data_IF_813616732743
#
_entry.id   IF_813616732743
#
_cell.length_a   1.000
_cell.length_b   1.000
_cell.length_c   1.000
_cell.angle_alpha   90.00
_cell.angle_beta   90.00
_cell.angle_gamma   90.00
#
_symmetry.space_group_name_H-M   'P 1'
#
loop_
_entity.id
_entity.type
_entity.pdbx_description
1 polymer ?
#
# COMPACT_ATOMS: atom_id res chain seq x y z
N UNK A 1 -13.28 41.90 -58.74
CA UNK A 1 -12.99 42.31 -57.30
C UNK A 1 -12.46 40.78 -56.32
N UNK A 2 -11.29 40.53 -56.16
CA UNK A 2 -11.50 39.10 -55.58
C UNK A 2 -10.42 39.62 -54.10
N UNK A 3 -11.26 39.77 -53.21
CA UNK A 3 -10.63 40.21 -51.83
C UNK A 3 -9.58 38.41 -51.47
N UNK A 4 -8.48 38.85 -50.88
CA UNK A 4 -7.39 38.11 -50.07
C UNK A 4 -7.69 38.31 -49.07
N UNK A 5 -8.21 36.75 -47.65
CA UNK A 5 -8.61 36.90 -46.64
C UNK A 5 -6.85 36.97 -45.82
N UNK A 6 -6.91 38.11 -44.54
CA UNK A 6 -5.86 38.65 -44.13
C UNK A 6 -5.12 37.10 -43.31
N UNK A 7 -4.10 36.90 -43.51
CA UNK A 7 -3.14 35.30 -42.99
C UNK A 7 -3.40 35.63 -41.34
N UNK A 8 -3.67 36.08 -40.78
CA UNK A 8 -3.85 36.69 -39.09
C UNK A 8 -4.72 35.08 -38.41
N UNK A 9 -5.53 35.50 -39.19
CA UNK A 9 -6.86 33.77 -38.47
C UNK A 9 -6.72 32.52 -38.46
N UNK A 10 -5.61 32.11 -39.91
CA UNK A 10 -5.37 30.84 -40.03
C UNK A 10 -4.48 30.14 -38.76
N UNK A 11 -3.72 31.57 -38.09
CA UNK A 11 -2.31 31.03 -37.62
C UNK A 11 -3.18 30.81 -35.65
N UNK A 12 -4.14 31.48 -35.48
CA UNK A 12 -4.77 31.58 -34.17
C UNK A 12 -5.49 30.31 -33.78
N UNK A 13 -6.36 29.75 -34.85
CA UNK A 13 -7.08 28.53 -35.21
C UNK A 13 -6.17 27.24 -34.86
N UNK A 14 -4.84 27.48 -35.74
CA UNK A 14 -3.71 26.36 -35.31
C UNK A 14 -3.36 26.25 -34.17
N UNK A 15 -3.07 27.90 -33.36
CA UNK A 15 -2.38 27.70 -32.08
C UNK A 15 -3.91 27.08 -31.04
N UNK A 16 -5.02 26.83 -31.09
CA UNK A 16 -5.82 26.94 -30.41
C UNK A 16 -6.29 24.80 -30.27
N UNK A 17 -6.08 24.14 -31.63
CA UNK A 17 -5.84 23.23 -31.47
C UNK A 17 -4.62 22.09 -31.06
N UNK A 18 -3.57 22.47 -30.71
CA UNK A 18 -2.43 21.43 -30.52
C UNK A 18 -2.02 21.80 -29.05
N UNK A 19 -2.72 22.43 -27.96
CA UNK A 19 -3.10 22.19 -26.40
C UNK A 19 -4.42 21.84 -26.32
N UNK A 20 -4.92 20.18 -26.33
CA UNK A 20 -5.51 19.86 -25.36
C UNK A 20 -4.34 19.68 -24.67
N UNK A 21 -4.34 20.06 -23.08
CA UNK A 21 -3.77 19.72 -22.24
C UNK A 21 -4.17 18.18 -22.01
N UNK A 22 -3.02 17.08 -22.03
CA UNK A 22 -3.30 16.58 -21.56
C UNK A 22 -2.81 17.02 -20.11
N UNK A 23 -4.26 16.59 -19.27
CA UNK A 23 -4.01 17.02 -17.82
C UNK A 23 -2.85 16.48 -16.87
N UNK A 24 -2.12 17.07 -17.12
CA UNK A 24 -0.78 16.98 -15.92
C UNK A 24 -1.25 16.39 -14.85
N UNK A 25 -2.58 16.45 -14.39
CA UNK A 25 -2.72 15.61 -13.05
C UNK A 25 -2.96 14.65 -13.13
N UNK A 26 -4.21 14.47 -14.30
CA UNK A 26 -4.53 13.21 -14.53
C UNK A 26 -3.23 12.41 -15.07
N UNK A 27 -2.26 12.45 -15.99
CA UNK A 27 -1.60 12.08 -16.60
C UNK A 27 -0.19 11.31 -15.44
N UNK A 28 -0.28 12.02 -13.74
CA UNK A 28 0.56 12.09 -12.77
C UNK A 28 -0.58 10.88 -12.09
N UNK A 29 -1.80 11.22 -11.93
CA UNK A 29 -2.81 10.18 -11.27
C UNK A 29 -2.26 8.79 -11.96
N UNK A 30 -2.89 8.80 -13.32
CA UNK A 30 -2.74 7.32 -14.18
C UNK A 30 -1.67 6.92 -13.74
N UNK A 31 -0.64 7.42 -13.96
CA UNK A 31 1.23 7.07 -13.75
C UNK A 31 0.78 6.67 -11.99
N UNK A 32 0.81 7.30 -10.92
CA UNK A 32 0.56 6.52 -9.76
C UNK A 32 0.09 5.91 -9.46
N UNK A 33 -1.46 5.70 -10.56
CA UNK A 33 -2.16 4.57 -10.33
C UNK A 33 -1.51 3.33 -10.88
N UNK A 34 -1.18 3.39 -11.84
CA UNK A 34 -0.50 1.99 -12.83
C UNK A 34 0.97 2.01 -11.94
N UNK A 35 1.56 2.72 -10.96
CA UNK A 35 2.53 2.93 -10.39
C UNK A 35 2.11 1.78 -9.25
N UNK A 36 0.99 1.96 -8.68
CA UNK A 36 -0.11 1.42 -7.63
C UNK A 36 -0.47 -0.02 -7.79
N UNK A 37 -0.78 0.04 -9.01
CA UNK A 37 -1.28 -1.29 -9.39
C UNK A 37 0.30 -2.56 -9.49
N UNK A 38 0.85 -1.54 -10.54
CA UNK A 38 2.23 -2.26 -10.24
C UNK A 38 2.91 -2.79 -9.38
N UNK A 39 3.00 -2.18 -8.37
CA UNK A 39 3.66 -2.52 -6.95
C UNK A 39 2.83 -3.23 -6.15
N UNK A 40 1.19 -3.05 -5.81
CA UNK A 40 0.54 -3.74 -5.76
C UNK A 40 0.41 -5.65 -6.47
N UNK A 41 0.39 -5.48 -7.95
CA UNK A 41 0.85 -6.35 -8.40
C UNK A 41 2.37 -7.38 -7.89
N UNK A 42 3.51 -6.60 -8.18
CA UNK A 42 4.97 -6.63 -7.74
C UNK A 42 4.89 -7.33 -5.91
N UNK A 43 3.79 -7.12 -5.43
CA UNK A 43 3.80 -7.28 -3.83
C UNK A 43 3.26 -8.14 -3.62
N UNK A 44 1.70 -8.27 -4.41
CA UNK A 44 1.30 -9.85 -4.87
C UNK A 44 2.27 -10.65 -4.71
N UNK A 45 3.02 -10.79 -6.17
CA UNK A 45 3.95 -11.61 -6.61
C UNK A 45 4.82 -11.80 -5.51
N UNK A 46 5.14 -11.57 -4.96
CA UNK A 46 6.29 -11.05 -3.47
C UNK A 46 5.42 -11.83 -2.44
N UNK A 47 4.29 -11.63 -2.34
CA UNK A 47 3.47 -12.21 -1.27
C UNK A 47 3.17 -13.99 -1.63
N UNK A 48 2.74 -14.15 -2.96
CA UNK A 48 2.74 -15.46 -3.62
C UNK A 48 4.41 -16.04 -3.57
N UNK A 49 5.40 -15.35 -3.66
CA UNK A 49 6.48 -15.97 -3.53
C UNK A 49 6.64 -16.41 -2.56
N UNK A 50 6.44 -15.45 -0.97
CA UNK A 50 6.03 -16.48 0.16
C UNK A 50 4.97 -17.20 0.35
N UNK A 51 3.91 -17.63 -0.26
CA UNK A 51 2.54 -18.29 0.10
C UNK A 51 3.46 -19.68 -0.60
N UNK A 52 4.75 -19.02 -1.80
CA UNK A 52 5.48 -20.83 -2.46
C UNK A 52 6.16 -21.25 -1.03
N UNK A 53 6.72 -20.27 -0.47
CA UNK A 53 7.63 -20.59 0.71
C UNK A 53 7.34 -21.96 1.96
N UNK A 54 5.91 -21.46 1.93
CA UNK A 54 5.05 -22.14 2.84
C UNK A 54 4.76 -23.47 2.06
N UNK A 55 4.44 -23.59 1.04
CA UNK A 55 3.94 -24.67 0.55
C UNK A 55 4.42 -24.88 -0.68
N UNK A 56 5.44 -25.97 -1.20
CA UNK A 56 6.44 -26.45 -2.15
C UNK A 56 5.30 -26.70 -3.59
N UNK A 57 5.47 -25.85 -4.26
CA UNK A 57 4.62 -26.11 -5.80
C UNK A 57 5.52 -26.44 -6.78
N UNK A 58 4.79 -27.84 -7.08
CA UNK A 58 5.05 -28.11 -8.60
C UNK A 58 4.47 -27.37 -9.33
N UNK A 59 5.38 -26.56 -10.57
CA UNK A 59 4.78 -25.68 -11.86
C UNK A 59 3.85 -26.50 -12.59
N UNK A 60 2.44 -26.31 -12.78
CA UNK A 60 1.77 -26.09 -13.71
C UNK A 60 1.70 -25.52 -14.50
N UNK A 61 1.62 -26.04 -15.97
CA UNK A 61 1.50 -25.18 -16.71
C UNK A 61 0.22 -24.46 -17.26
N UNK A 62 -0.07 -23.37 -17.78
CA UNK A 62 -1.06 -22.31 -18.09
C UNK A 62 -2.05 -22.75 -18.67
N UNK A 63 -2.47 -23.92 -19.60
CA UNK A 63 -3.57 -24.78 -20.18
C UNK A 63 -4.05 -25.03 -19.18
N UNK A 64 -3.31 -25.86 -18.26
CA UNK A 64 -4.02 -27.01 -17.26
C UNK A 64 -3.86 -25.75 -16.20
N UNK A 65 -4.26 -24.84 -15.82
CA UNK A 65 -4.81 -23.76 -14.59
C UNK A 65 -6.45 -23.37 -15.31
N UNK A 66 -6.52 -22.79 -16.58
CA UNK A 66 -7.82 -22.35 -16.87
C UNK A 66 -8.83 -23.86 -16.85
N UNK A 67 -8.37 -24.99 -16.96
CA UNK A 67 -9.11 -26.55 -16.76
C UNK A 67 -9.51 -26.47 -15.17
N UNK A 68 -8.56 -25.63 -14.08
CA UNK A 68 -8.55 -26.08 -12.55
C UNK A 68 -9.68 -25.45 -12.25
N UNK A 69 -9.49 -23.59 -12.40
CA UNK A 69 -10.73 -22.84 -12.30
C UNK A 69 -12.20 -23.37 -12.90
N UNK A 70 -12.05 -23.54 -13.96
CA UNK A 70 -13.55 -24.25 -14.58
C UNK A 70 -13.97 -24.91 -13.78
N UNK A 71 -12.95 -26.59 -13.59
CA UNK A 71 -13.70 -27.56 -12.24
C UNK A 71 -13.82 -26.93 -11.19
N UNK A 72 -13.67 -26.03 -10.65
CA UNK A 72 -13.64 -25.22 -9.38
C UNK A 72 -14.89 -24.21 -9.19
N UNK A 73 -15.21 -23.64 -10.38
CA UNK A 73 -16.68 -22.82 -10.43
C UNK A 73 -17.71 -24.32 -10.54
N UNK A 74 -17.56 -25.22 -11.03
CA UNK A 74 -18.70 -25.99 -10.96
C UNK A 74 -19.33 -26.27 -9.58
N UNK A 75 -18.78 -26.36 -9.29
CA UNK A 75 -18.97 -26.12 -7.49
C UNK A 75 -19.71 -24.79 -6.69
N UNK A 76 -19.70 -23.80 -7.29
CA UNK A 76 -20.16 -22.57 -6.58
C UNK A 76 -21.72 -22.85 -6.13
N UNK A 77 -22.43 -23.37 -6.48
CA UNK A 77 -24.12 -23.72 -6.71
C UNK A 77 -23.85 -24.29 -4.67
N UNK A 78 -22.96 -25.45 -4.19
CA UNK A 78 -23.04 -26.01 -3.34
C UNK A 78 -22.73 -25.28 -2.27
N UNK A 79 -21.20 -24.48 -2.69
CA UNK A 79 -20.54 -23.79 -2.18
C UNK A 79 -21.35 -22.15 -1.65
N UNK A 80 -22.32 -21.54 -2.27
CA UNK A 80 -23.60 -20.20 -2.05
C UNK A 80 -24.18 -21.22 -0.95
N UNK A 81 -24.70 -22.58 -1.21
CA UNK A 81 -25.92 -22.95 -0.30
C UNK A 81 -25.16 -23.38 1.22
N UNK A 82 -23.90 -23.79 1.15
CA UNK A 82 -23.50 -24.13 2.39
C UNK A 82 -22.68 -22.41 3.03
N UNK A 83 -22.71 -21.44 2.36
CA UNK A 83 -22.16 -20.16 3.04
C UNK A 83 -23.87 -19.43 3.62
N UNK A 84 -25.07 -20.36 2.69
CA UNK A 84 -26.38 -20.02 3.39
C UNK A 84 -27.04 -21.04 4.19
N UNK A 85 -26.50 -21.58 4.51
CA UNK A 85 -26.82 -22.93 5.68
C UNK A 85 -26.64 -22.32 7.01
N UNK A 86 -27.58 -22.67 8.26
CA UNK A 86 -27.69 -22.44 9.27
C UNK A 86 -26.73 -23.17 10.34
N UNK A 87 -25.93 -24.14 9.18
CA UNK A 87 -24.61 -24.97 9.63
C UNK A 87 -23.47 -24.31 10.02
N UNK A 88 -22.73 -24.43 11.17
CA UNK A 88 -21.54 -23.67 11.57
C UNK A 88 -20.65 -24.38 10.44
N UNK A 89 -20.64 -25.86 10.53
CA UNK A 89 -19.64 -26.23 10.04
C UNK A 89 -19.57 -26.33 8.13
N UNK A 90 -20.61 -26.27 7.80
CA UNK A 90 -20.98 -26.23 6.68
C UNK A 90 -21.01 -24.43 6.17
N UNK A 91 -21.10 -23.39 6.59
CA UNK A 91 -20.82 -22.25 6.89
C UNK A 91 -19.23 -21.88 7.15
N UNK A 92 -18.49 -22.55 7.43
CA UNK A 92 -17.06 -22.52 7.95
C UNK A 92 -16.04 -23.21 6.35
N UNK A 93 -17.00 -24.48 6.30
CA UNK A 93 -16.41 -25.01 5.04
C UNK A 93 -16.56 -24.36 3.76
N UNK A 94 -17.63 -24.10 3.59
CA UNK A 94 -17.81 -23.70 2.37
C UNK A 94 -17.04 -21.73 2.23
N UNK A 95 -16.82 -20.98 3.39
CA UNK A 95 -16.27 -19.59 3.24
C UNK A 95 -14.67 -20.42 2.97
N UNK A 96 -14.16 -21.54 3.85
CA UNK A 96 -12.81 -22.22 3.45
C UNK A 96 -12.56 -22.30 1.95
N UNK A 97 -13.65 -22.61 1.31
CA UNK A 97 -13.72 -22.83 -0.16
C UNK A 97 -13.55 -21.98 -0.84
N UNK A 98 -14.24 -20.69 -0.63
CA UNK A 98 -14.34 -19.40 -1.32
C UNK A 98 -13.01 -18.90 -1.28
N UNK A 99 -12.76 -18.87 -0.23
CA UNK A 99 -11.06 -18.25 0.39
C UNK A 99 -9.76 -19.24 -0.29
N UNK A 100 -10.34 -20.15 -0.76
CA UNK A 100 -8.95 -21.17 -1.18
C UNK A 100 -9.23 -21.03 -3.20
N UNK A 101 -10.31 -20.44 -3.00
CA UNK A 101 -10.63 -20.38 -4.80
C UNK A 101 -10.19 -19.10 -5.04
N UNK A 102 -10.69 -17.99 -4.16
CA UNK A 102 -9.93 -16.05 -4.14
C UNK A 102 -8.23 -16.37 -3.84
N UNK A 103 -7.97 -16.98 -3.44
CA UNK A 103 -6.17 -17.76 -3.37
C UNK A 103 -5.57 -18.16 -4.22
N UNK A 104 -6.18 -18.33 -5.63
CA UNK A 104 -5.34 -18.58 -6.58
C UNK A 104 -4.66 -17.86 -7.32
N UNK A 105 -3.11 -18.45 -7.60
CA UNK A 105 -2.05 -17.57 -7.83
C UNK A 105 -2.41 -16.38 -9.39
N UNK A 106 -2.96 -17.26 -9.85
CA UNK A 106 -3.61 -16.53 -11.59
C UNK A 106 -4.86 -16.59 -12.12
N UNK A 107 -5.28 -15.57 -12.15
CA UNK A 107 -6.47 -14.58 -12.18
C UNK A 107 -7.84 -15.39 -11.35
N UNK A 108 -7.95 -15.24 -10.22
CA UNK A 108 -8.72 -15.51 -9.19
C UNK A 108 -9.90 -14.99 -10.04
N UNK A 109 -11.40 -15.93 -9.89
CA UNK A 109 -12.45 -15.66 -10.26
C UNK A 109 -13.06 -14.82 -9.08
N UNK A 110 -12.57 -13.71 -8.85
CA UNK A 110 -13.22 -12.11 -7.62
C UNK A 110 -14.55 -11.83 -8.60
N UNK A 111 -14.84 -11.86 -9.89
CA UNK A 111 -15.91 -11.26 -10.38
C UNK A 111 -17.20 -12.34 -10.09
N UNK A 112 -16.96 -13.53 -10.74
CA UNK A 112 -17.57 -15.02 -10.15
C UNK A 112 -18.25 -15.08 -9.34
N UNK A 113 -17.23 -14.53 -8.15
CA UNK A 113 -17.90 -14.79 -6.64
C UNK A 113 -18.65 -13.95 -6.56
N UNK A 114 -17.95 -12.56 -6.38
CA UNK A 114 -18.77 -11.17 -6.40
C UNK A 114 -20.31 -11.53 -7.07
N UNK A 115 -20.74 -12.23 -7.99
CA UNK A 115 -21.57 -12.15 -8.82
C UNK A 115 -23.10 -13.56 -8.44
N UNK A 116 -22.68 -14.47 -7.29
CA UNK A 116 -23.16 -14.89 -6.62
C UNK A 116 -23.62 -14.72 -5.26
N UNK A 117 -23.54 -13.45 -4.70
CA UNK A 117 -23.56 -12.60 -3.70
C UNK A 117 -23.50 -12.69 -2.22
N UNK A 118 -22.26 -13.59 -2.27
CA UNK A 118 -21.86 -13.93 -1.35
C UNK A 118 -21.39 -12.92 -0.10
N UNK A 119 -21.03 -12.07 -0.68
CA UNK A 119 -20.14 -11.29 -0.08
C UNK A 119 -21.19 -10.18 1.38
N UNK A 120 -22.34 -10.09 0.60
CA UNK A 120 -23.12 -9.77 2.49
C UNK A 120 -23.22 -10.59 2.91
N UNK A 121 -23.19 -11.85 2.78
CA UNK A 121 -23.22 -13.31 4.25
C UNK A 121 -21.57 -12.86 4.61
N UNK A 122 -19.96 -12.83 3.52
CA UNK A 122 -19.06 -12.69 4.40
C UNK A 122 -18.72 -11.73 5.37
N UNK A 123 -20.08 -10.64 4.91
CA UNK A 123 -19.52 -9.41 5.97
C UNK A 123 -20.17 -9.38 6.89
N UNK A 124 -21.78 -10.33 7.34
CA UNK A 124 -22.44 -11.09 8.32
C UNK A 124 -21.51 -11.82 8.61
N UNK A 125 -20.46 -12.76 9.08
CA UNK A 125 -19.37 -13.84 9.03
C UNK A 125 -18.19 -12.93 10.03
N UNK A 126 -18.22 -11.76 9.31
CA UNK A 126 -17.32 -11.08 10.22
C UNK A 126 -17.86 -10.32 11.70
N UNK A 127 -18.84 -10.66 12.15
CA UNK A 127 -19.75 -10.25 13.04
C UNK A 127 -19.94 -11.57 14.10
N UNK A 128 -19.68 -12.70 13.93
CA UNK A 128 -19.59 -13.82 14.47
C UNK A 128 -18.40 -13.86 15.63
N UNK A 129 -18.60 -13.15 16.43
CA UNK A 129 -17.18 -12.91 17.29
C UNK A 129 -17.10 -14.59 18.53
N UNK A 130 -18.35 -15.18 18.07
CA UNK A 130 -18.25 -16.49 18.66
C UNK A 130 -17.87 -17.57 18.21
N UNK A 131 -17.01 -17.30 16.83
CA UNK A 131 -16.42 -18.00 16.38
C UNK A 131 -15.72 -17.88 15.38
N UNK A 132 -14.83 -17.26 15.83
CA UNK A 132 -13.31 -16.58 15.36
C UNK A 132 -12.65 -17.18 13.96
N UNK A 133 -13.08 -19.04 13.99
CA UNK A 133 -12.45 -19.54 12.70
C UNK A 133 -13.10 -19.39 11.35
N UNK A 134 -14.41 -18.68 11.28
CA UNK A 134 -15.91 -18.26 10.54
C UNK A 134 -15.25 -16.76 10.10
N UNK A 135 -14.84 -15.66 11.02
CA UNK A 135 -14.33 -14.42 11.06
C UNK A 135 -13.12 -14.83 10.34
N UNK A 136 -12.00 -15.15 10.59
CA UNK A 136 -10.75 -15.46 10.11
C UNK A 136 -11.13 -15.88 8.34
N UNK A 137 -11.71 -16.86 7.87
CA UNK A 137 -12.26 -17.41 6.39
C UNK A 137 -12.56 -16.21 5.90
N UNK A 138 -13.97 -15.40 6.40
CA UNK A 138 -14.43 -14.58 6.26
C UNK A 138 -13.89 -13.35 5.58
N UNK A 139 -12.67 -13.03 6.82
CA UNK A 139 -11.71 -11.79 6.38
C UNK A 139 -11.35 -12.06 5.20
N UNK A 140 -10.27 -13.25 5.21
CA UNK A 140 -9.78 -13.71 4.10
C UNK A 140 -10.10 -13.91 2.36
N UNK A 141 -11.36 -14.19 2.75
CA UNK A 141 -12.09 -13.83 1.64
C UNK A 141 -12.40 -12.74 0.93
N UNK A 142 -12.97 -11.15 2.05
CA UNK A 142 -12.98 -10.59 1.57
C UNK A 142 -11.68 -9.35 1.27
N UNK A 143 -10.58 -10.10 2.04
CA UNK A 143 -9.03 -9.08 1.28
C UNK A 143 -8.78 -9.85 0.40
N UNK A 144 -9.09 -10.99 -0.42
CA UNK A 144 -8.57 -11.55 -1.43
C UNK A 144 -9.85 -10.50 -2.64
N UNK A 145 -10.77 -10.26 -2.47
CA UNK A 145 -11.72 -9.69 -3.04
C UNK A 145 -11.40 -8.14 -3.77
N UNK A 146 -10.86 -7.61 -1.96
CA UNK A 146 -10.22 -6.04 -2.00
C UNK A 146 -8.88 -5.87 -2.45
N UNK A 147 -8.39 -7.23 -3.06
CA UNK A 147 -6.99 -7.20 -3.39
C UNK A 147 -7.05 -6.85 -5.09
N UNK A 148 -8.34 -7.29 -5.63
CA UNK A 148 -8.71 -6.70 -7.17
C UNK A 148 -8.64 -5.75 -7.44
N UNK A 149 -9.59 -5.27 -8.79
CA UNK A 149 -9.71 -3.94 -9.14
C UNK A 149 -10.41 -3.19 -8.41
N UNK A 150 -10.43 -1.70 -8.28
CA UNK A 150 -11.21 -0.83 -7.57
C UNK A 150 -12.58 -1.31 -7.50
N UNK A 151 -13.53 -2.00 -8.71
CA UNK A 151 -14.54 -1.85 -8.75
C UNK A 151 -14.77 -3.18 -7.69
N UNK A 152 -13.75 -4.40 -7.63
CA UNK A 152 -14.04 -5.38 -6.58
C UNK A 152 -13.75 -4.67 -5.21
N UNK A 153 -12.99 -3.73 -4.79
CA UNK A 153 -13.00 -3.08 -3.39
C UNK A 153 -14.31 -2.32 -3.50
N UNK A 154 -14.65 -1.21 -4.09
CA UNK A 154 -15.74 -1.10 -4.08
C UNK A 154 -16.70 -1.71 -3.69
N UNK A 155 -17.26 -2.90 -4.54
CA UNK A 155 -17.84 -4.09 -3.69
C UNK A 155 -17.94 -4.44 -2.06
N UNK A 156 -16.71 -4.59 -1.75
CA UNK A 156 -16.46 -4.28 -0.42
C UNK A 156 -16.90 -3.57 0.53
N UNK A 157 -16.56 -2.14 0.62
CA UNK A 157 -17.12 -0.67 0.60
C UNK A 157 -18.66 -0.61 0.79
N UNK A 158 -19.10 -0.92 -0.25
CA UNK A 158 -20.64 -0.88 -0.39
C UNK A 158 -21.51 -1.47 0.32
N UNK A 159 -20.83 -3.12 0.96
CA UNK A 159 -21.50 -3.82 1.78
C UNK A 159 -21.20 -3.31 3.44
N UNK A 160 -20.31 -2.54 3.84
CA UNK A 160 -20.22 -1.93 5.07
C UNK A 160 -19.02 -2.59 5.70
N UNK A 161 -18.07 -3.75 5.09
CA UNK A 161 -17.54 -4.16 5.36
C UNK A 161 -16.21 -3.25 6.51
N UNK A 162 -15.86 -2.05 5.81
CA UNK A 162 -14.81 -1.32 6.65
C UNK A 162 -14.71 -0.79 8.34
N UNK A 163 -16.14 -0.68 8.48
CA UNK A 163 -16.22 -0.03 10.07
C UNK A 163 -16.04 -1.49 11.13
N UNK A 164 -16.24 -2.95 10.34
CA UNK A 164 -16.56 -3.96 10.81
C UNK A 164 -15.09 -4.33 11.05
N UNK A 165 -14.50 -4.27 9.74
CA UNK A 165 -12.37 -4.66 9.89
C UNK A 165 -11.93 -3.83 10.98
N UNK A 166 -12.43 -2.58 10.83
CA UNK A 166 -12.43 -1.58 12.07
C UNK A 166 -12.44 -1.81 13.95
N UNK A 167 -13.30 -2.46 13.67
CA UNK A 167 -13.69 -3.07 15.10
C UNK A 167 -13.02 -4.49 15.21
N UNK A 168 -12.66 -5.81 14.12
CA UNK A 168 -11.96 -6.51 14.19
C UNK A 168 -10.57 -6.26 14.75
N UNK A 169 -9.80 -4.95 14.93
CA UNK A 169 -8.69 -4.59 15.18
C UNK A 169 -8.69 -4.68 16.75
N UNK A 170 -9.89 -5.01 17.56
CA UNK A 170 -9.92 -5.21 18.85
C UNK A 170 -10.51 -6.60 19.49
N UNK A 171 -10.24 -7.58 17.95
CA UNK A 171 -10.63 -9.27 18.42
C UNK A 171 -9.62 -9.77 19.40
N UNK A 172 -10.16 -10.93 20.29
CA UNK A 172 -9.09 -11.65 20.96
C UNK A 172 -8.07 -12.55 20.07
N UNK A 173 -8.44 -12.33 18.92
CA UNK A 173 -8.09 -13.59 17.74
C UNK A 173 -6.82 -13.39 17.30
N UNK A 174 -5.88 -13.09 17.20
CA UNK A 174 -4.24 -12.78 16.65
C UNK A 174 -4.65 -12.84 15.10
N UNK A 175 -5.29 -13.63 14.69
CA UNK A 175 -5.71 -14.56 13.21
C UNK A 175 -6.62 -13.16 12.78
N UNK A 176 -7.48 -13.04 13.62
CA UNK A 176 -8.61 -12.30 13.20
C UNK A 176 -7.76 -11.05 12.69
N UNK A 177 -7.73 -10.35 14.20
CA UNK A 177 -6.31 -8.90 14.12
C UNK A 177 -6.06 -8.82 12.39
N UNK A 178 -5.10 -9.39 12.50
CA UNK A 178 -3.86 -9.21 11.53
C UNK A 178 -4.69 -9.50 10.04
N UNK A 179 -5.93 -10.45 10.02
CA UNK A 179 -6.08 -10.29 8.75
C UNK A 179 -7.12 -9.29 8.75
N UNK A 180 -7.65 -8.63 9.30
CA UNK A 180 -8.55 -7.36 9.45
C UNK A 180 -7.20 -6.13 9.31
N UNK A 181 -6.45 -6.01 9.99
CA UNK A 181 -5.19 -5.04 9.49
C UNK A 181 -4.95 -5.19 7.84
N UNK A 182 -4.62 -6.32 6.89
CA UNK A 182 -4.37 -6.40 5.90
C UNK A 182 -5.27 -6.24 5.44
N UNK A 183 -6.73 -6.95 5.24
CA UNK A 183 -7.95 -5.96 4.49
C UNK A 183 -8.10 -4.37 4.53
N UNK A 184 -7.79 -3.63 5.67
CA UNK A 184 -8.15 -2.28 5.77
C UNK A 184 -6.45 -2.06 4.88
N UNK A 185 -5.71 -2.28 4.54
CA UNK A 185 -4.28 -2.01 4.42
C UNK A 185 -4.74 -2.13 2.09
N UNK A 186 -5.24 -3.59 1.94
CA UNK A 186 -5.85 -3.69 0.64
C UNK A 186 -6.58 -2.20 0.10
N UNK A 187 -7.57 -2.18 1.18
CA UNK A 187 -8.39 -0.78 0.59
C UNK A 187 -8.04 0.42 1.10
N UNK A 188 -6.96 0.56 2.00
CA UNK A 188 -6.97 1.78 1.99
C UNK A 188 -5.81 2.02 0.74
N UNK A 189 -5.32 1.30 0.03
CA UNK A 189 -4.14 1.23 -0.95
C UNK A 189 -4.67 1.24 -2.54
N UNK A 190 -6.27 1.20 -2.65
CA UNK A 190 -6.80 1.27 -3.77
C UNK A 190 -6.46 2.51 -4.32
N UNK A 191 -7.15 3.75 -3.42
CA UNK A 191 -7.22 5.04 -3.58
C UNK A 191 -7.09 5.56 -3.06
N UNK A 192 -6.41 7.18 -3.06
CA UNK A 192 -7.07 8.24 -1.87
C UNK A 192 -8.32 8.61 -1.09
N UNK A 193 -9.27 8.27 -2.00
CA UNK A 193 -10.20 8.29 -1.65
C UNK A 193 -10.70 6.82 -0.44
N UNK A 194 -10.41 5.99 -0.85
CA UNK A 194 -10.47 4.72 0.03
C UNK A 194 -9.68 4.47 1.44
N UNK A 195 -8.79 5.50 0.99
CA UNK A 195 -7.55 5.82 2.52
C UNK A 195 -8.24 6.85 3.43
N UNK A 196 -8.97 7.59 3.01
CA UNK A 196 -9.72 8.61 3.82
C UNK A 196 -10.88 7.82 4.32
N UNK A 197 -11.32 7.16 3.66
CA UNK A 197 -12.74 6.16 3.77
C UNK A 197 -12.30 5.32 4.86
N UNK A 198 -11.38 4.63 5.43
CA UNK A 198 -10.47 3.96 6.11
C UNK A 198 -10.11 4.55 7.41
N UNK A 199 -9.27 6.06 6.91
CA UNK A 199 -9.00 6.80 8.45
C UNK A 199 -10.25 7.36 8.93
N UNK A 200 -11.02 7.53 8.14
CA UNK A 200 -12.72 8.70 8.63
C UNK A 200 -13.37 7.71 9.52
N UNK A 201 -13.01 5.59 9.57
CA UNK A 201 -12.97 5.22 10.18
C UNK A 201 -12.45 4.86 11.60
N UNK A 202 -11.63 5.78 11.81
CA UNK A 202 -10.43 5.77 13.10
C UNK A 202 -9.97 4.13 13.24
N UNK A 203 -9.03 3.92 11.70
CA UNK A 203 -8.21 2.73 11.44
C UNK A 203 -7.14 2.97 11.88
N UNK A 204 -6.37 4.18 12.16
CA UNK A 204 -4.90 4.24 12.79
C UNK A 204 -4.44 3.87 13.75
N UNK A 205 -5.34 4.05 14.76
CA UNK A 205 -4.88 3.98 16.83
C UNK A 205 -4.68 1.96 16.71
N UNK A 206 -5.93 1.66 16.22
CA UNK A 206 -5.72 0.19 16.42
C UNK A 206 -4.57 -0.55 16.29
N UNK A 207 -3.90 -0.77 14.42
CA UNK A 207 -2.81 -1.01 14.19
C UNK A 207 -1.07 -0.55 14.67
N UNK A 208 -1.39 0.56 15.29
CA UNK A 208 -0.37 0.97 16.22
C UNK A 208 -0.24 0.06 17.57
N UNK A 209 -1.05 -0.42 17.90
CA UNK A 209 -1.41 -1.21 19.29
C UNK A 209 -0.59 -2.14 19.08
N UNK A 210 -0.71 -2.57 17.49
CA UNK A 210 -0.53 -4.16 17.65
C UNK A 210 1.61 -4.04 17.41
N UNK A 211 1.98 -2.68 17.25
CA UNK A 211 3.08 -2.65 16.67
C UNK A 211 4.17 -2.44 17.91
N UNK A 212 4.40 -3.86 19.10
CA UNK A 212 5.05 -3.73 19.99
C UNK A 212 6.09 -4.95 19.83
N UNK A 213 6.92 -5.00 20.96
CA UNK A 213 8.22 -5.91 21.02
C UNK A 213 7.96 -7.43 21.09
N UNK A 214 6.52 -7.40 21.41
CA UNK A 214 6.27 -8.91 21.20
C UNK A 214 5.10 -9.24 20.80
N UNK A 215 4.93 -8.31 19.32
CA UNK A 215 4.32 -9.21 18.15
C UNK A 215 4.54 -9.99 17.46
N UNK A 216 3.92 -11.16 16.66
CA UNK A 216 4.70 -11.41 15.87
C UNK A 216 5.17 -11.07 14.56
N UNK A 217 6.10 -11.45 13.76
CA UNK A 217 6.95 -10.61 12.78
C UNK A 217 5.61 -10.51 10.87
N UNK A 218 5.00 -11.17 11.42
CA UNK A 218 3.73 -11.47 10.07
C UNK A 218 2.84 -10.15 10.37
N UNK A 219 2.44 -10.17 11.57
CA UNK A 219 1.96 -8.83 12.06
C UNK A 219 2.24 -7.36 11.66
N UNK A 220 3.87 -7.90 12.66
CA UNK A 220 4.62 -6.27 11.97
C UNK A 220 4.51 -6.17 10.54
N UNK A 221 5.19 -6.86 9.78
CA UNK A 221 4.79 -6.73 8.67
C UNK A 221 3.58 -6.25 7.85
N UNK A 222 2.83 -7.06 8.30
CA UNK A 222 1.26 -6.73 7.64
C UNK A 222 0.88 -5.04 8.39
N UNK A 223 1.02 -4.32 9.19
CA UNK A 223 0.65 -3.15 10.49
C UNK A 223 1.33 -2.59 9.19
N UNK A 224 2.92 -2.87 9.35
CA UNK A 224 3.38 -1.50 8.94
C UNK A 224 3.23 -1.32 7.34
N UNK A 225 3.23 -2.25 6.54
CA UNK A 225 2.49 -2.37 5.40
C UNK A 225 1.14 -1.37 5.25
N UNK A 226 0.27 -1.48 5.86
CA UNK A 226 -0.84 -0.78 6.00
C UNK A 226 -0.78 0.90 6.18
N UNK A 227 0.19 0.51 7.79
CA UNK A 227 0.39 2.09 7.74
C UNK A 227 1.32 2.57 6.97
N UNK A 228 1.79 2.43 5.95
CA UNK A 228 2.39 2.89 4.85
C UNK A 228 1.13 3.55 3.96
N UNK A 229 0.26 2.12 3.42
CA UNK A 229 -0.89 2.59 2.52
C UNK A 229 -1.80 3.82 3.25
N UNK A 230 -2.01 3.87 4.48
CA UNK A 230 -2.42 4.90 5.00
C UNK A 230 -2.01 6.48 4.72
N UNK A 231 -0.80 6.32 4.90
CA UNK A 231 0.23 7.59 4.53
C UNK A 231 0.19 8.05 3.26
N UNK A 232 0.10 7.58 2.06
CA UNK A 232 0.72 7.03 0.55
C UNK A 232 -0.98 7.96 0.04
N UNK A 233 -0.53 8.62 -1.19
CA UNK A 233 -1.00 9.24 -2.26
C UNK A 233 -1.29 10.48 -2.33
N UNK A 234 -1.78 10.77 -3.23
CA UNK A 234 -1.67 12.23 -4.23
C UNK A 234 -3.34 12.14 -3.91
N UNK A 235 -4.43 13.28 -3.74
CA UNK A 235 -3.76 14.24 -3.02
C UNK A 235 -3.49 13.64 -1.32
N UNK A 236 -2.48 13.98 -0.57
CA UNK A 236 -2.15 13.63 0.60
C UNK A 236 -3.18 13.36 1.57
N UNK A 237 -3.17 12.68 2.58
CA UNK A 237 -4.19 12.42 3.57
C UNK A 237 -3.87 13.61 4.67
N UNK A 238 -4.93 14.06 5.33
CA UNK A 238 -4.89 15.11 6.21
C UNK A 238 -3.80 14.58 7.26
N UNK A 239 -2.62 15.61 7.52
CA UNK A 239 -1.03 15.37 8.51
C UNK A 239 -1.84 14.96 9.89
N UNK A 240 -2.51 15.60 10.11
CA UNK A 240 -2.97 15.36 11.63
C UNK A 240 -3.61 14.12 12.36
N UNK A 241 -4.22 13.52 10.73
CA UNK A 241 -4.79 11.68 11.05
C UNK A 241 -3.69 11.36 10.61
N UNK A 242 -2.49 11.27 10.54
CA UNK A 242 -1.82 10.29 10.00
C UNK A 242 -0.41 10.64 11.16
N UNK A 243 0.50 11.77 11.75
CA UNK A 243 1.17 12.18 12.36
C UNK A 243 1.30 11.83 13.60
N UNK A 244 0.61 10.45 14.27
CA UNK A 244 0.09 9.92 15.38
C UNK A 244 1.28 8.43 14.78
N UNK A 245 1.18 8.09 13.52
CA UNK A 245 1.82 7.12 12.93
C UNK A 245 3.40 7.31 13.47
N UNK A 246 4.10 8.19 13.16
CA UNK A 246 5.49 8.76 13.51
C UNK A 246 5.72 8.05 14.76
N UNK A 247 5.89 7.83 16.13
CA UNK A 247 6.40 7.48 17.15
C UNK A 247 6.37 5.68 16.67
N UNK A 248 5.18 4.91 16.13
CA UNK A 248 5.98 4.22 15.94
C UNK A 248 6.53 3.31 14.68
N UNK A 249 6.61 4.19 13.60
CA UNK A 249 7.44 4.25 12.52
C UNK A 249 9.09 4.29 13.15
N UNK A 250 9.49 5.26 13.85
CA UNK A 250 10.62 5.09 14.52
C UNK A 250 11.08 3.81 15.07
N UNK A 251 10.07 3.50 15.93
CA UNK A 251 10.62 1.95 16.50
C UNK A 251 10.44 0.92 15.17
N UNK A 252 9.88 0.85 14.64
CA UNK A 252 9.89 -0.06 13.03
C UNK A 252 11.28 0.18 11.92
N UNK A 253 11.78 1.03 12.12
CA UNK A 253 13.01 1.53 11.26
C UNK A 253 14.21 1.47 11.74
N UNK A 254 14.44 0.33 13.21
CA UNK A 254 15.42 -0.22 13.56
C UNK A 254 15.19 -1.38 13.81
N UNK A 255 13.99 -2.25 12.74
CA UNK A 255 13.84 -3.41 12.60
C UNK A 255 15.02 -3.88 11.91
N UNK A 256 15.34 -5.13 11.93
CA UNK A 256 16.01 -6.02 11.04
C UNK A 256 15.85 -6.59 10.05
N UNK A 257 14.13 -7.06 10.16
CA UNK A 257 13.28 -7.28 8.93
C UNK A 257 13.18 -6.25 7.73
N UNK A 258 13.77 -7.03 6.52
CA UNK A 258 13.71 -6.16 4.98
C UNK A 258 12.96 -5.56 4.94
N UNK A 259 11.36 -6.08 5.01
CA UNK A 259 9.96 -5.44 4.25
C UNK A 259 9.43 -4.57 5.56
N UNK A 260 9.45 -4.92 6.70
CA UNK A 260 9.12 -3.95 7.49
C UNK A 260 10.52 -2.82 7.23
N UNK A 261 11.72 -2.30 6.93
CA UNK A 261 12.19 -1.34 6.80
C UNK A 261 11.78 -0.73 5.54
N UNK A 262 11.74 -1.46 4.55
CA UNK A 262 10.92 -1.05 3.27
C UNK A 262 9.87 0.18 3.74
N UNK A 263 8.82 -0.27 4.23
CA UNK A 263 8.02 0.35 4.36
C UNK A 263 7.48 0.86 5.34
N UNK A 264 8.21 0.52 6.74
CA UNK A 264 8.35 1.90 7.70
C UNK A 264 9.11 3.29 6.41
N UNK A 265 9.94 2.68 5.69
CA UNK A 265 10.84 4.12 5.08
C UNK A 265 10.16 4.48 4.01
N UNK A 266 8.93 3.53 3.45
CA UNK A 266 8.38 4.22 2.49
C UNK A 266 7.10 5.32 2.94
N UNK A 267 6.74 5.16 4.51
CA UNK A 267 5.35 5.75 5.18
C UNK A 267 6.03 6.92 5.52
N UNK A 268 7.56 7.05 6.21
CA UNK A 268 8.13 8.24 6.31
C UNK A 268 8.42 9.27 5.29
N UNK A 269 8.79 8.33 4.04
CA UNK A 269 8.81 9.18 2.78
C UNK A 269 7.38 10.13 2.03
N UNK A 270 6.34 9.25 2.68
CA UNK A 270 5.28 9.88 2.16
C UNK A 270 5.01 11.31 3.08
N UNK A 271 5.11 10.81 4.37
CA UNK A 271 5.34 11.70 5.51
C UNK A 271 6.09 13.17 5.20
N UNK A 272 6.99 12.79 4.90
CA UNK A 272 8.31 13.93 4.92
C UNK A 272 8.21 14.71 3.62
N UNK A 273 7.38 14.06 2.46
CA UNK A 273 7.00 15.03 1.24
C UNK A 273 6.00 16.07 2.07
N UNK A 274 6.38 17.71 1.94
CA UNK A 274 4.89 18.50 2.18
C UNK A 274 6.30 19.65 2.32
N UNK A 275 5.39 20.33 3.40
CA UNK A 275 5.47 21.79 3.51
C UNK A 275 6.98 21.18 4.84
N UNK A 276 7.60 22.70 5.47
CA UNK A 276 8.36 23.02 6.53
C UNK A 276 7.89 22.06 7.91
N UNK A 277 6.43 22.25 8.06
CA UNK A 277 6.15 21.63 9.09
C UNK A 277 5.68 20.13 9.36
N UNK A 278 5.38 19.53 8.05
CA UNK A 278 5.35 18.25 8.12
C UNK A 278 7.26 17.51 8.38
N UNK A 279 7.91 18.16 7.27
CA UNK A 279 9.34 17.73 7.44
C UNK A 279 10.22 18.05 9.30
N UNK A 280 9.38 19.05 9.62
CA UNK A 280 9.50 19.58 11.67
C UNK A 280 8.82 18.27 12.15
N UNK A 281 7.86 17.77 11.86
CA UNK A 281 7.13 16.82 12.92
C UNK A 281 7.83 15.61 12.29
N UNK A 282 8.51 15.16 11.62
CA UNK A 282 9.29 13.96 10.90
C UNK A 282 10.86 13.90 11.39
N UNK A 283 11.28 15.06 11.43
CA UNK A 283 12.70 15.64 12.46
C UNK A 283 12.52 15.11 13.71
N UNK A 284 11.29 16.31 14.55
CA UNK A 284 11.33 15.92 15.83
C UNK A 284 11.02 14.54 16.51
N UNK A 285 10.37 13.47 15.59
CA UNK A 285 10.35 12.14 15.62
C UNK A 285 11.16 11.55 16.18
N UNK A 286 13.03 12.08 15.24
CA UNK A 286 14.01 11.42 15.41
C UNK A 286 14.33 10.17 15.01
N UNK A 287 13.85 10.10 13.45
CA UNK A 287 14.33 9.32 12.38
C UNK A 287 15.47 9.42 12.15
N UNK A 288 15.73 10.89 12.02
CA UNK A 288 17.56 11.21 10.91
C UNK A 288 18.52 10.08 11.46
N UNK A 289 18.69 9.96 12.34
CA UNK A 289 20.14 9.18 12.51
C UNK A 289 19.84 8.02 11.53
N UNK A 290 19.19 7.09 12.20
CA UNK A 290 19.04 5.70 11.49
C UNK A 290 18.68 6.05 10.36
N UNK A 291 18.06 6.76 9.67
CA UNK A 291 17.33 7.25 7.97
C UNK A 291 18.88 7.27 7.03
N UNK A 292 19.81 7.75 8.10
CA UNK A 292 20.90 8.02 7.17
C UNK A 292 21.71 7.03 7.26
N UNK A 293 21.75 6.22 8.46
CA UNK A 293 22.40 4.93 8.51
C UNK A 293 21.90 3.59 6.81
N UNK A 294 20.59 3.89 7.32
CA UNK A 294 19.80 2.98 5.93
C UNK A 294 20.38 3.49 4.50
N UNK A 295 21.02 4.68 4.51
CA UNK A 295 21.76 4.85 2.70
C UNK A 295 22.80 3.67 2.29
N UNK A 296 23.12 3.30 3.68
CA UNK A 296 24.19 2.10 3.28
C UNK A 296 23.71 0.85 3.24
N UNK A 297 22.06 0.63 3.44
CA UNK A 297 22.05 -0.88 3.48
C UNK A 297 21.68 -1.61 2.07
N UNK A 298 22.49 -2.66 2.25
CA UNK A 298 22.67 -3.41 1.11
C UNK A 298 21.47 -3.47 -0.05
N UNK A 299 20.14 -3.75 0.34
CA UNK A 299 19.31 -3.71 -0.31
C UNK A 299 18.84 -2.23 -1.15
N UNK A 300 18.24 -2.74 -2.06
CA UNK A 300 18.32 -1.26 -3.15
C UNK A 300 16.38 -0.94 -2.42
N UNK A 301 15.74 -1.68 -2.28
CA UNK A 301 14.44 -1.85 -1.42
C UNK A 301 14.12 -0.73 -0.33
N UNK A 302 14.75 -1.04 0.64
CA UNK A 302 15.10 -0.30 2.15
C UNK A 302 16.12 1.27 1.55
N UNK A 303 17.45 0.96 1.04
CA UNK A 303 17.84 2.07 0.34
C UNK A 303 17.19 3.08 -0.20
N UNK A 304 16.51 2.58 -1.16
CA UNK A 304 15.63 4.00 -2.21
C UNK A 304 14.58 4.56 -1.47
N UNK A 305 13.94 4.31 -0.38
CA UNK A 305 12.55 4.92 0.15
C UNK A 305 13.50 5.64 1.27
N UNK A 306 14.30 5.26 2.19
CA UNK A 306 15.68 5.81 2.93
C UNK A 306 15.84 6.99 2.58
N UNK A 307 16.94 7.05 1.11
CA UNK A 307 17.09 7.58 0.41
C UNK A 307 16.03 8.90 -0.17
N UNK A 308 14.81 8.44 -0.28
CA UNK A 308 13.63 9.43 -0.64
C UNK A 308 13.20 9.85 0.41
N UNK A 309 13.30 9.65 1.69
CA UNK A 309 12.61 10.50 3.06
C UNK A 309 13.68 11.62 3.16
N UNK A 310 15.46 10.75 3.33
CA UNK A 310 16.41 11.90 3.05
C UNK A 310 16.40 12.96 2.30
N UNK A 311 16.32 12.66 1.07
CA UNK A 311 15.92 14.00 -0.15
C UNK A 311 14.75 14.73 0.33
N UNK A 312 13.35 14.41 0.64
CA UNK A 312 12.59 15.36 1.07
C UNK A 312 12.88 16.05 2.47
N UNK A 313 13.65 15.88 3.41
CA UNK A 313 13.83 16.43 4.56
C UNK A 313 14.83 17.71 4.09
N UNK A 314 15.30 17.24 3.10
CA UNK A 314 16.55 18.46 2.80
C UNK A 314 16.06 19.38 1.72
N UNK A 315 14.63 19.34 1.34
CA UNK A 315 14.00 20.25 0.56
C UNK A 315 13.83 21.09 1.93
N UNK A 316 13.44 21.21 2.95
CA UNK A 316 13.50 22.13 3.84
C UNK A 316 14.02 23.04 4.14
N UNK A 317 13.84 23.86 5.04
CA UNK A 317 14.84 24.87 5.35
C UNK A 317 16.58 24.59 5.83
N UNK A 318 17.35 25.80 5.77
CA UNK A 318 18.89 25.28 6.67
C UNK A 318 18.99 25.08 7.60
N UNK A 319 18.12 24.82 8.70
CA UNK A 319 18.19 24.53 9.98
C UNK A 319 17.52 22.83 9.46
N UNK A 320 16.69 23.08 9.25
CA UNK A 320 16.15 20.82 8.51
C UNK A 320 17.42 20.63 8.11
N UNK A 321 17.81 21.04 6.79
CA UNK A 321 18.66 20.19 6.16
C UNK A 321 20.08 19.96 7.12
N UNK A 322 20.23 20.93 8.05
CA UNK A 322 21.52 20.66 8.80
C UNK A 322 21.63 19.66 9.55
N UNK A 323 20.18 19.08 10.04
CA UNK A 323 20.24 18.13 11.05
C UNK A 323 20.41 16.91 10.07
N UNK A 324 20.07 16.45 9.00
CA UNK A 324 20.97 15.46 7.93
C UNK A 324 22.32 15.97 7.80
N UNK A 325 22.64 16.71 7.46
CA UNK A 325 24.55 16.91 7.97
C UNK A 325 25.09 16.69 8.56
N UNK A 326 24.56 16.90 10.15
CA UNK A 326 24.95 16.48 11.21
C UNK A 326 24.98 15.09 11.33
N UNK A 327 24.49 14.25 11.06
CA UNK A 327 24.60 12.40 11.02
C UNK A 327 25.23 11.74 9.73
N UNK A 328 26.36 12.91 9.53
CA UNK A 328 27.21 12.37 8.18
C UNK A 328 26.42 11.77 6.97
N UNK A 329 25.68 12.47 6.36
CA UNK A 329 24.69 11.80 5.55
C UNK A 329 25.73 12.13 4.28
N UNK A 330 26.39 13.56 4.08
CA UNK A 330 27.02 13.69 2.73
C UNK A 330 28.15 12.28 2.84
N UNK A 331 29.07 11.98 3.39
CA UNK A 331 30.02 10.74 2.89
C UNK A 331 29.30 9.53 2.18
N UNK A 332 27.70 9.29 2.88
CA UNK A 332 26.81 8.30 2.52
C UNK A 332 26.25 8.49 1.22
N UNK A 333 25.91 10.03 1.24
CA UNK A 333 25.64 10.29 -0.67
C UNK A 333 26.84 9.71 -1.60
N UNK A 334 27.80 10.62 -1.51
CA UNK A 334 29.53 10.22 -1.59
C UNK A 334 29.10 8.88 -2.38
N UNK A 335 29.26 7.85 -1.09
CA UNK A 335 29.53 6.81 -1.42
C UNK A 335 28.17 6.12 -2.95
N UNK A 336 26.70 6.65 -2.52
CA UNK A 336 26.27 5.89 -3.27
C UNK A 336 26.51 6.54 -5.00
N UNK A 337 27.69 7.39 -5.20
CA UNK A 337 27.43 8.25 -6.80
C UNK A 337 28.80 7.40 -6.94
N UNK A 338 29.43 7.24 -6.19
CA UNK A 338 31.12 6.22 -6.73
C UNK A 338 31.25 4.94 -6.47
N UNK A 339 30.09 3.99 -6.46
CA UNK A 339 29.98 3.13 -6.16
C UNK A 339 28.67 2.33 -6.90
N UNK A 340 28.48 1.21 -8.09
CA UNK A 340 28.02 0.82 -8.65
C UNK A 340 26.46 0.82 -8.14
N UNK A 341 25.74 2.28 -8.44
CA UNK A 341 24.32 1.74 -8.16
C UNK A 341 23.65 2.05 -9.26
N UNK A 342 22.28 1.31 -9.18
CA UNK A 342 21.38 2.15 -10.67
C UNK A 342 21.46 3.51 -10.91
N UNK A 343 21.10 3.69 -12.05
CA UNK A 343 21.14 5.03 -12.35
C UNK A 343 20.24 5.86 -11.75
N UNK A 344 19.21 5.25 -11.33
CA UNK A 344 17.72 5.99 -10.49
C UNK A 344 18.07 6.63 -8.58
N UNK A 345 19.18 5.50 -8.43
CA UNK A 345 19.63 5.43 -7.25
C UNK A 345 20.25 6.87 -7.24
N UNK A 346 21.20 6.97 -8.20
CA UNK A 346 22.70 7.93 -8.53
C UNK A 346 21.90 9.60 -8.57
N UNK A 347 20.58 9.57 -9.39
CA UNK A 347 20.13 10.32 -9.75
C UNK A 347 19.33 10.81 -8.51
N UNK A 348 18.64 10.42 -7.16
CA UNK A 348 18.03 10.67 -6.73
C UNK A 348 19.00 11.19 -5.39
N UNK A 349 20.29 10.63 -5.20
CA UNK A 349 21.13 11.06 -4.90
C UNK A 349 22.18 12.82 -4.98
N UNK A 350 21.88 12.96 -6.46
CA UNK A 350 21.79 14.16 -7.01
C UNK A 350 20.74 14.71 -6.39
N UNK A 351 19.97 14.77 -6.82
CA UNK A 351 18.60 15.48 -6.36
C UNK A 351 18.85 16.28 -4.98
N UNK A 352 19.50 15.12 -4.09
CA UNK A 352 19.57 15.34 -2.19
C UNK A 352 20.43 16.29 -2.49
N UNK A 353 21.35 15.93 -2.62
CA UNK A 353 23.11 16.90 -2.99
C UNK A 353 22.59 18.20 -3.63
N UNK A 354 21.76 18.44 -4.61
CA UNK A 354 21.16 19.79 -5.48
C UNK A 354 20.69 20.22 -4.16
N UNK A 355 19.52 20.30 -3.23
CA UNK A 355 19.01 21.03 -2.44
C UNK A 355 20.03 21.06 -1.37
N UNK A 356 20.93 20.22 -0.77
CA UNK A 356 22.01 20.39 0.22
C UNK A 356 22.70 21.56 -0.15
N UNK A 357 23.43 21.95 -1.02
CA UNK A 357 23.79 23.03 -2.24
C UNK A 357 23.21 24.21 -2.35
N UNK A 358 22.01 23.96 -2.16
CA UNK A 358 20.96 25.62 -2.35
C UNK A 358 20.49 25.85 -1.18
N UNK A 359 21.06 25.48 0.27
CA UNK A 359 21.70 26.25 1.26
C UNK A 359 22.30 27.17 1.73
N UNK A 360 22.91 27.42 2.81
CA UNK A 360 23.68 28.29 3.35
C UNK A 360 25.25 28.12 2.65
N UNK A 361 25.91 29.02 2.90
CA UNK A 361 27.72 29.05 2.64
C UNK A 361 28.12 27.88 4.01
N UNK A 362 27.71 28.16 5.01
CA UNK A 362 28.07 27.54 6.71
C UNK A 362 28.10 26.08 6.39
#
# INVERSE_FOLDING_TARGET
>A
MSYRPNANSRTEVRRNRYKVAVDAEEGRRRREDTMVEIRKNRREESLLKKRREGLQPQQIPSALHSNVVEKKLEHLPTMVAGVWSDDNNLQLESTTQFRKLLSIERTPPIEEVIQTGVVSRFVEFLMREDFPQLQFEAAWALTNIASGTSENTKVVIDHGAVPIFVKLLASSSDDVREQAVWALGNVAGDSPRCRDLVLGHGALVPPLAQLNEHAKLSMLRNATWTLSNFCRGKPQPPFDQVKPALPALVGLIHSNDEEVLTDACWALSYLSDGTNDKIQAVIEAGVCPRLVELLLHPSPSVLIPALRTVGNIVTGDDLQTQVIINHQALPCLYNLLTNNYKKSIKKEACWTISNITAGNKQ
#
